data_IF_701303860011
#
_entry.id   IF_701303860011
#
_cell.length_a   1.000
_cell.length_b   1.000
_cell.length_c   1.000
_cell.angle_alpha   90.00
_cell.angle_beta   90.00
_cell.angle_gamma   90.00
#
_symmetry.space_group_name_H-M   'P 1'
#
loop_
_entity.id
_entity.type
_entity.pdbx_description
1 polymer ?
#
# COMPACT_ATOMS: atom_id res chain seq x y z
N UNK A 1 -22.38 -74.94 24.06
CA UNK A 1 -22.90 -73.49 23.52
C UNK A 1 -22.03 -72.43 24.42
N UNK A 2 -21.36 -72.03 24.52
CA UNK A 2 -20.20 -71.18 25.25
C UNK A 2 -20.87 -69.96 24.86
N UNK A 3 -20.97 -68.60 25.95
CA UNK A 3 -20.67 -67.20 25.19
C UNK A 3 -19.30 -66.94 24.57
N UNK A 4 -19.17 -66.22 24.17
CA UNK A 4 -17.88 -65.79 23.57
C UNK A 4 -16.90 -64.64 24.84
N UNK A 5 -16.56 -64.56 25.55
CA UNK A 5 -15.48 -63.21 26.37
C UNK A 5 -14.51 -62.60 25.10
N UNK A 6 -15.10 -61.40 25.20
CA UNK A 6 -14.64 -60.30 25.30
C UNK A 6 -13.40 -59.54 26.08
N UNK A 7 -12.29 -59.46 26.03
CA UNK A 7 -11.60 -58.99 27.06
C UNK A 7 -11.41 -56.95 27.43
N UNK A 8 -12.25 -56.81 28.35
CA UNK A 8 -12.14 -55.39 28.68
C UNK A 8 -11.02 -54.49 27.99
N UNK A 9 -10.44 -53.75 27.11
CA UNK A 9 -9.40 -53.14 27.06
C UNK A 9 -9.58 -51.70 27.98
N UNK A 10 -8.59 -51.85 29.39
CA UNK A 10 -9.00 -50.39 29.69
C UNK A 10 -7.57 -49.64 28.77
N UNK A 11 -8.11 -48.28 28.19
CA UNK A 11 -7.29 -47.04 28.30
C UNK A 11 -7.79 -46.17 28.85
N UNK A 12 -6.71 -46.16 29.70
CA UNK A 12 -6.91 -44.58 30.46
C UNK A 12 -6.13 -43.47 28.95
N UNK A 13 -6.59 -42.15 29.41
CA UNK A 13 -6.12 -41.12 28.64
C UNK A 13 -5.41 -40.66 28.74
N UNK A 14 -3.96 -41.39 27.35
CA UNK A 14 -2.90 -40.88 26.81
C UNK A 14 -3.34 -40.21 25.93
N UNK A 15 -3.41 -39.06 26.36
CA UNK A 15 -3.51 -37.95 25.31
C UNK A 15 -2.52 -36.53 25.69
N UNK A 16 -1.50 -36.84 25.52
CA UNK A 16 -0.40 -35.88 25.60
C UNK A 16 0.19 -36.14 23.92
N UNK A 17 0.07 -34.92 23.19
CA UNK A 17 0.90 -34.78 21.54
C UNK A 17 -0.56 -34.76 20.89
N UNK A 18 -1.15 -33.86 20.61
CA UNK A 18 -1.52 -33.09 19.64
C UNK A 18 -2.47 -31.58 19.69
N UNK A 19 -2.36 -31.26 20.90
CA UNK A 19 -2.78 -30.03 20.90
C UNK A 19 -1.46 -28.75 21.04
N UNK A 20 -0.72 -28.58 19.82
CA UNK A 20 0.39 -27.83 20.04
C UNK A 20 0.45 -26.84 19.21
N UNK A 21 -0.71 -26.29 17.99
CA UNK A 21 -0.85 -25.13 17.20
C UNK A 21 -2.46 -24.19 17.38
N UNK A 22 -2.76 -24.81 18.56
CA UNK A 22 -4.37 -23.62 18.38
C UNK A 22 -4.35 -22.63 19.49
N UNK A 23 -3.32 -22.45 20.42
CA UNK A 23 -2.87 -21.58 21.24
C UNK A 23 -2.58 -20.24 21.25
N UNK A 24 -1.87 -20.46 20.41
CA UNK A 24 -1.47 -19.25 19.62
C UNK A 24 -2.17 -18.56 18.89
N UNK A 25 -3.20 -18.93 18.95
CA UNK A 25 -4.26 -18.38 17.93
C UNK A 25 -5.41 -16.99 19.49
N UNK A 26 -5.25 -18.05 20.07
CA UNK A 26 -6.29 -17.35 21.62
C UNK A 26 -5.41 -16.30 22.66
N UNK A 27 -4.24 -15.50 21.97
CA UNK A 27 -3.29 -14.70 22.66
C UNK A 27 -3.41 -13.30 21.48
N UNK A 28 -4.01 -13.37 20.28
CA UNK A 28 -4.09 -12.66 19.30
C UNK A 28 -5.25 -12.15 18.89
N UNK A 29 -6.32 -12.81 19.49
CA UNK A 29 -7.93 -12.31 19.32
C UNK A 29 -8.41 -12.37 20.65
N UNK A 30 -8.13 -11.40 20.86
CA UNK A 30 -9.47 -11.11 22.55
C UNK A 30 -10.56 -9.97 21.92
N UNK A 31 -11.48 -10.69 21.89
CA UNK A 31 -12.83 -9.83 20.85
C UNK A 31 -13.20 -9.35 22.39
N UNK A 32 -12.84 -7.85 22.88
CA UNK A 32 -13.74 -6.61 23.42
C UNK A 32 -15.36 -7.54 22.92
N UNK A 33 -15.80 -8.06 23.89
CA UNK A 33 -17.02 -8.55 23.18
C UNK A 33 -18.27 -7.59 22.20
N UNK A 34 -18.63 -7.87 20.93
CA UNK A 34 -19.03 -6.48 20.11
C UNK A 34 -20.02 -6.00 20.97
N UNK A 35 -20.56 -6.44 21.99
CA UNK A 35 -21.67 -6.07 22.60
C UNK A 35 -21.53 -4.51 23.46
N UNK A 36 -19.92 -5.41 24.27
CA UNK A 36 -18.84 -3.78 25.19
C UNK A 36 -18.93 -2.98 23.89
N UNK A 37 -18.34 -3.04 22.47
CA UNK A 37 -17.80 -2.19 21.50
C UNK A 37 -18.90 -1.53 20.74
N UNK A 38 -20.38 -2.29 21.07
CA UNK A 38 -21.57 -1.77 20.59
C UNK A 38 -21.61 -0.89 21.89
N UNK A 39 -22.03 -1.11 23.14
CA UNK A 39 -22.47 -0.28 24.39
C UNK A 39 -21.44 1.01 24.18
N UNK A 40 -20.08 1.48 24.13
CA UNK A 40 -19.39 2.54 23.63
C UNK A 40 -19.76 3.24 22.18
N UNK A 41 -19.95 2.57 21.15
CA UNK A 41 -20.22 3.50 20.16
C UNK A 41 -21.63 3.70 20.01
N UNK A 42 -22.51 2.91 20.89
CA UNK A 42 -23.87 3.73 21.13
C UNK A 42 -24.22 4.90 22.00
N UNK A 43 -23.36 5.06 23.09
CA UNK A 43 -23.35 6.07 23.94
C UNK A 43 -22.62 7.13 23.05
N UNK A 44 -21.62 6.95 22.37
CA UNK A 44 -20.94 7.87 21.63
C UNK A 44 -22.39 8.71 20.65
N UNK A 45 -23.03 7.90 20.02
CA UNK A 45 -23.89 8.00 18.53
C UNK A 45 -24.89 9.17 19.75
N UNK A 46 -25.35 8.89 20.99
CA UNK A 46 -26.62 9.52 21.09
C UNK A 46 -25.51 10.86 21.70
N UNK A 47 -24.87 11.22 22.26
CA UNK A 47 -24.02 12.68 22.32
C UNK A 47 -24.01 13.31 21.43
N UNK A 48 -23.55 12.72 20.26
CA UNK A 48 -23.46 13.65 18.98
C UNK A 48 -24.39 14.52 18.39
N UNK A 49 -25.37 14.59 19.29
CA UNK A 49 -26.60 15.52 18.51
C UNK A 49 -26.89 16.58 19.46
N UNK A 50 -25.47 17.07 20.20
CA UNK A 50 -25.53 18.23 21.10
C UNK A 50 -24.43 19.62 20.44
N UNK A 51 -24.96 20.70 19.99
CA UNK A 51 -23.74 21.92 19.30
C UNK A 51 -22.63 22.00 20.34
N UNK A 52 -21.52 21.85 19.78
CA UNK A 52 -20.37 21.94 20.54
C UNK A 52 -19.72 22.90 21.79
N UNK A 53 -19.32 22.98 22.70
CA UNK A 53 -18.64 23.74 23.45
C UNK A 53 -17.57 23.20 23.60
N UNK A 54 -16.36 23.98 23.39
CA UNK A 54 -15.12 22.95 22.93
C UNK A 54 -14.03 23.67 24.60
N UNK A 55 -13.66 22.66 25.12
CA UNK A 55 -12.74 22.44 26.31
C UNK A 55 -13.27 21.04 26.85
N UNK A 56 -11.92 20.31 26.67
CA UNK A 56 -11.58 19.05 27.46
C UNK A 56 -11.30 17.86 26.93
N UNK A 57 -10.62 17.52 26.23
CA UNK A 57 -10.20 16.33 25.74
C UNK A 57 -9.28 15.27 27.12
N UNK A 58 -9.67 15.80 27.98
CA UNK A 58 -9.07 14.96 29.52
C UNK A 58 -10.29 14.08 29.98
N UNK A 59 -11.21 15.07 29.91
CA UNK A 59 -12.90 15.14 30.75
C UNK A 59 -13.85 13.73 29.88
N UNK A 60 -13.68 13.56 28.53
CA UNK A 60 -14.41 12.48 28.09
C UNK A 60 -13.82 11.47 28.26
N UNK A 61 -13.18 10.71 29.14
CA UNK A 61 -12.59 9.42 29.16
C UNK A 61 -13.21 8.76 30.81
N UNK A 62 -13.52 9.96 31.62
CA UNK A 62 -14.16 9.51 32.77
C UNK A 62 -15.75 9.28 32.58
N UNK A 63 -16.10 9.56 31.66
CA UNK A 63 -17.68 9.24 31.57
C UNK A 63 -17.94 7.77 30.44
N UNK A 64 -16.85 7.46 30.33
CA UNK A 64 -16.72 6.48 29.40
C UNK A 64 -16.20 5.22 30.63
N UNK A 65 -15.81 5.28 31.45
CA UNK A 65 -15.21 4.25 32.16
C UNK A 65 -16.46 3.30 33.34
N UNK A 66 -17.63 3.80 33.12
CA UNK A 66 -18.87 3.32 33.92
C UNK A 66 -18.65 1.78 33.68
N UNK A 67 -18.70 1.38 32.53
CA UNK A 67 -18.36 -0.55 31.72
C UNK A 67 -17.38 -1.11 32.14
N UNK A 68 -16.76 -0.14 33.01
CA UNK A 68 -15.59 -1.31 33.81
C UNK A 68 -15.78 -1.80 35.41
N UNK A 69 -16.61 -0.58 35.67
CA UNK A 69 -16.99 -0.93 37.02
C UNK A 69 -18.13 -2.17 37.61
N UNK A 70 -18.56 -2.80 35.72
CA UNK A 70 -18.94 -4.17 36.40
C UNK A 70 -18.12 -5.32 36.09
N UNK A 71 -16.57 -5.17 35.94
CA UNK A 71 -15.95 -5.79 35.74
C UNK A 71 -14.95 -5.66 37.03
N UNK A 72 -14.63 -7.53 37.22
CA UNK A 72 -13.40 -8.07 38.65
C UNK A 72 -12.63 -6.75 38.04
N UNK A 73 -11.39 -7.21 39.47
CA UNK A 73 -10.39 -6.38 39.47
C UNK A 73 -9.33 -7.09 37.95
N UNK A 74 -9.45 -8.22 37.76
CA UNK A 74 -8.79 -8.98 36.75
C UNK A 74 -9.19 -8.45 35.18
N UNK A 75 -10.55 -7.93 35.39
CA UNK A 75 -11.11 -8.29 33.81
C UNK A 75 -10.80 -6.48 33.98
N UNK A 76 -10.69 -5.39 34.64
CA UNK A 76 -10.79 -4.20 34.88
C UNK A 76 -8.94 -4.28 34.38
N UNK A 77 -7.92 -4.50 34.95
CA UNK A 77 -6.31 -4.70 34.53
C UNK A 77 -6.62 -4.90 32.99
N UNK A 78 -7.31 -6.32 32.41
CA UNK A 78 -6.95 -7.13 31.22
C UNK A 78 -7.67 -5.90 29.92
N UNK A 79 -8.61 -5.10 30.36
CA UNK A 79 -9.69 -3.71 29.93
C UNK A 79 -8.41 -2.72 29.30
N UNK A 80 -8.21 -2.23 30.89
CA UNK A 80 -7.27 -1.21 30.39
C UNK A 80 -5.73 -1.82 29.44
N UNK A 81 -5.08 -3.28 30.14
CA UNK A 81 -4.15 -3.18 28.90
C UNK A 81 -4.62 -3.65 27.57
N UNK A 82 -5.53 -3.77 26.88
CA UNK A 82 -6.25 -3.59 25.62
C UNK A 82 -6.50 -2.45 25.06
N UNK A 83 -6.91 -1.54 25.69
CA UNK A 83 -7.10 -0.25 25.17
C UNK A 83 -5.64 0.52 25.31
N UNK A 84 -4.83 0.44 26.37
CA UNK A 84 -3.59 0.68 25.46
C UNK A 84 -2.63 0.54 24.51
N UNK A 85 -2.99 -1.05 24.58
CA UNK A 85 -2.59 -1.66 23.20
C UNK A 85 -2.96 -1.38 21.89
N UNK A 86 -4.25 -1.38 22.43
CA UNK A 86 -4.85 -0.45 20.68
C UNK A 86 -4.25 1.42 20.47
N UNK A 87 -4.57 1.90 21.61
CA UNK A 87 -4.06 3.04 21.39
C UNK A 87 -2.24 3.33 20.89
N UNK A 88 -1.57 2.56 21.56
CA UNK A 88 -0.10 2.08 20.76
C UNK A 88 0.19 1.48 19.45
N UNK A 89 -0.93 0.55 18.86
CA UNK A 89 -0.70 0.31 17.79
C UNK A 89 -1.46 1.33 16.71
N UNK A 90 -2.66 2.43 17.43
CA UNK A 90 -3.11 3.46 16.24
C UNK A 90 -2.41 4.48 16.07
N UNK A 91 -1.53 4.74 17.29
CA UNK A 91 -0.50 5.58 17.30
C UNK A 91 0.59 5.43 16.24
N UNK A 92 1.26 4.07 16.09
CA UNK A 92 1.78 3.57 14.86
C UNK A 92 1.38 3.30 13.28
N UNK A 93 -0.11 3.66 13.53
CA UNK A 93 -0.50 4.23 12.30
C UNK A 93 -0.36 5.51 11.64
N UNK A 94 -0.51 5.55 10.26
CA UNK A 94 -0.26 7.05 9.15
C UNK A 94 -1.78 7.89 9.88
N UNK A 95 -1.20 9.23 9.79
CA UNK A 95 -2.91 9.56 10.04
C UNK A 95 -3.96 9.77 9.20
N UNK A 96 -3.66 9.19 8.24
CA UNK A 96 -4.57 8.95 7.28
C UNK A 96 -5.59 7.81 7.31
N UNK A 97 -4.74 6.87 8.04
CA UNK A 97 -5.28 5.30 8.55
C UNK A 97 -6.30 5.82 9.82
N UNK A 98 -6.05 6.71 10.82
CA UNK A 98 -6.55 7.18 11.96
C UNK A 98 -7.70 8.19 11.40
N UNK A 99 -7.60 9.39 10.89
CA UNK A 99 -8.67 9.99 10.29
C UNK A 99 -9.86 9.27 9.57
N UNK A 100 -9.78 8.34 8.58
CA UNK A 100 -9.89 7.57 7.77
C UNK A 100 -11.39 6.26 8.85
N UNK A 101 -10.46 5.85 10.14
CA UNK A 101 -10.25 4.77 10.84
C UNK A 101 -11.61 5.77 11.67
N UNK A 102 -11.50 6.59 12.01
CA UNK A 102 -12.43 8.00 12.85
C UNK A 102 -13.84 8.01 11.86
N UNK A 103 -13.91 8.56 10.88
CA UNK A 103 -14.93 8.63 10.18
C UNK A 103 -15.55 7.32 9.73
N UNK A 104 -15.12 6.08 9.66
CA UNK A 104 -15.92 5.53 9.60
C UNK A 104 -17.22 4.92 10.91
N UNK A 105 -17.91 4.06 10.25
CA UNK A 105 -19.20 3.94 10.91
C UNK A 105 -18.40 2.46 11.80
N UNK A 106 -19.32 2.21 13.46
CA UNK A 106 -18.81 0.71 13.92
C UNK A 106 -18.43 -0.24 13.67
N UNK A 107 -19.50 -0.55 13.00
CA UNK A 107 -19.17 -2.09 11.66
C UNK A 107 -18.08 -1.88 10.77
N UNK A 108 -17.40 -0.89 10.04
CA UNK A 108 -16.70 -0.96 9.11
C UNK A 108 -15.55 0.06 9.81
N UNK A 109 -15.30 0.05 10.97
CA UNK A 109 -14.08 0.04 11.93
C UNK A 109 -14.24 -0.81 12.32
N UNK A 110 -14.45 -2.20 13.11
CA UNK A 110 -14.11 -3.09 13.29
C UNK A 110 -13.63 -3.75 12.20
N UNK A 111 -13.96 -4.09 11.23
CA UNK A 111 -13.65 -4.91 9.42
C UNK A 111 -12.21 -4.52 9.77
N UNK A 112 -12.30 -2.98 9.47
CA UNK A 112 -11.05 -2.17 9.28
C UNK A 112 -9.64 -2.72 10.30
N UNK A 113 -10.04 -2.56 11.14
CA UNK A 113 -8.70 -2.95 12.47
C UNK A 113 -8.66 -4.60 12.43
N UNK A 114 -9.48 -5.46 11.90
CA UNK A 114 -9.07 -6.70 12.23
C UNK A 114 -8.81 -6.90 10.90
N UNK A 115 -8.95 -6.65 10.04
CA UNK A 115 -8.14 -6.90 8.46
C UNK A 115 -6.64 -6.63 8.74
N UNK A 116 -6.49 -5.18 9.28
CA UNK A 116 -5.27 -4.28 8.99
C UNK A 116 -4.62 -4.99 9.99
N UNK A 117 -5.00 -5.52 11.17
CA UNK A 117 -3.96 -6.45 12.25
C UNK A 117 -3.85 -8.15 11.44
N UNK A 118 -4.82 -8.27 11.13
CA UNK A 118 -4.12 -9.98 9.92
C UNK A 118 -3.22 -9.68 9.47
N UNK A 119 -3.15 -8.74 8.40
CA UNK A 119 -2.40 -8.41 7.37
C UNK A 119 -1.13 -8.11 8.24
N UNK A 120 -0.92 -7.96 9.59
CA UNK A 120 0.32 -7.35 10.23
C UNK A 120 0.95 -8.68 10.76
N UNK A 121 -0.20 -9.45 10.68
CA UNK A 121 0.30 -10.97 11.60
C UNK A 121 0.52 -12.38 10.24
N UNK A 122 0.13 -11.91 9.23
CA UNK A 122 0.13 -13.11 8.37
C UNK A 122 1.60 -12.11 7.24
N UNK A 123 1.98 -10.87 7.66
CA UNK A 123 2.90 -9.99 6.85
C UNK A 123 2.21 -9.49 5.25
N UNK A 124 2.97 -8.35 5.12
CA UNK A 124 2.43 -7.00 4.02
C UNK A 124 1.96 -8.16 2.75
N UNK A 125 2.00 -9.15 2.35
CA UNK A 125 1.94 -9.80 1.44
C UNK A 125 0.60 -10.83 1.10
N UNK A 126 0.75 -11.16 2.76
CA UNK A 126 -0.80 -12.19 2.77
C UNK A 126 -1.88 -11.38 2.46
N UNK A 127 -2.62 -12.41 1.17
CA UNK A 127 -4.23 -11.99 0.69
C UNK A 127 -3.93 -10.98 -0.52
N UNK A 128 -2.43 -10.37 -0.60
CA UNK A 128 -2.04 -9.64 -1.95
C UNK A 128 -1.58 -10.80 -3.22
N UNK A 129 -1.56 -11.57 -2.74
CA UNK A 129 -0.57 -12.55 -3.97
C UNK A 129 -2.25 -13.51 -4.46
N UNK A 130 -2.52 -13.75 -5.38
CA UNK A 130 -3.28 -15.02 -5.65
C UNK A 130 -3.00 -16.25 -5.23
N UNK A 131 -3.57 -17.10 -4.65
CA UNK A 131 -2.64 -18.49 -4.48
C UNK A 131 -1.69 -19.08 -5.83
N UNK A 132 -2.56 -18.98 -6.93
CA UNK A 132 -2.39 -20.12 -7.98
C UNK A 132 -0.63 -19.62 -8.48
N UNK A 133 -0.39 -18.61 -8.20
CA UNK A 133 1.17 -17.72 -8.21
C UNK A 133 1.92 -18.21 -7.60
N UNK A 134 1.79 -18.71 -6.26
CA UNK A 134 2.95 -19.30 -5.62
C UNK A 134 3.54 -20.29 -5.63
N UNK A 135 2.75 -20.95 -6.76
CA UNK A 135 3.36 -22.56 -7.17
C UNK A 135 4.16 -21.63 -8.25
N UNK A 136 3.93 -20.50 -9.00
CA UNK A 136 5.17 -20.23 -10.57
C UNK A 136 6.77 -19.92 -10.16
N UNK A 137 7.41 -20.23 -11.17
CA UNK A 137 8.86 -20.31 -11.01
C UNK A 137 9.21 -18.79 -10.72
N UNK A 138 8.00 -17.75 -11.53
CA UNK A 138 8.76 -16.46 -11.11
C UNK A 138 7.91 -15.78 -10.18
N UNK A 139 7.34 -16.78 -8.75
CA UNK A 139 6.81 -16.06 -7.78
C UNK A 139 7.50 -15.33 -6.73
N UNK A 140 8.74 -15.24 -6.65
CA UNK A 140 10.07 -14.46 -5.96
C UNK A 140 10.20 -13.31 -6.64
N UNK A 141 10.22 -13.03 -8.09
CA UNK A 141 10.65 -12.26 -8.73
C UNK A 141 9.18 -11.13 -8.37
N UNK A 142 7.49 -11.40 -8.90
CA UNK A 142 6.89 -10.90 -8.28
C UNK A 142 6.77 -10.69 -6.61
N UNK A 143 7.14 -11.19 -5.99
CA UNK A 143 6.88 -10.96 -4.51
C UNK A 143 7.72 -9.68 -4.10
N UNK A 144 9.38 -9.50 -4.40
CA UNK A 144 10.02 -8.62 -4.88
C UNK A 144 9.29 -7.32 -5.38
N UNK A 145 8.68 -7.42 -6.57
CA UNK A 145 8.37 -6.24 -7.43
C UNK A 145 7.62 -5.89 -6.65
N UNK A 146 6.44 -6.95 -5.70
CA UNK A 146 4.73 -6.15 -5.45
C UNK A 146 5.74 -5.07 -4.00
N UNK A 147 6.56 -6.23 -2.84
CA UNK A 147 7.23 -5.59 -2.00
C UNK A 147 7.84 -4.56 -2.04
N UNK A 148 8.75 -4.16 -2.79
CA UNK A 148 9.66 -3.50 -2.62
C UNK A 148 9.53 -2.20 -3.62
N UNK A 149 8.70 -2.44 -4.53
CA UNK A 149 8.30 -1.61 -6.05
C UNK A 149 6.73 -0.96 -5.90
N UNK A 150 6.14 -1.70 -5.99
CA UNK A 150 4.32 -1.80 -5.96
C UNK A 150 3.70 -0.78 -4.59
N UNK A 151 4.09 -2.20 -3.56
CA UNK A 151 3.29 -1.31 -2.19
C UNK A 151 3.51 0.02 -1.68
N UNK A 152 4.88 -0.07 -1.96
CA UNK A 152 5.17 1.73 -1.09
C UNK A 152 4.39 2.51 -2.02
N UNK A 153 3.96 2.34 -3.07
CA UNK A 153 3.37 3.12 -3.80
C UNK A 153 1.57 3.20 -3.81
N UNK A 154 1.11 2.29 -3.69
CA UNK A 154 0.02 1.65 -3.39
C UNK A 154 -1.09 2.65 -2.57
N UNK A 155 -2.15 3.38 -2.85
CA UNK A 155 -3.01 3.50 -2.18
C UNK A 155 -3.62 2.73 -1.02
N UNK A 156 -4.83 2.57 -0.19
CA UNK A 156 -5.46 2.04 0.31
C UNK A 156 -6.56 1.64 -0.75
N UNK A 157 -6.94 2.14 -1.40
CA UNK A 157 -7.96 2.08 -2.29
C UNK A 157 -7.61 0.58 -3.41
N UNK A 158 -6.11 1.44 -3.93
CA UNK A 158 -5.78 -0.01 -4.80
C UNK A 158 -5.36 -1.14 -4.06
N UNK A 159 -4.76 -1.02 -2.92
CA UNK A 159 -4.64 -2.51 -2.20
C UNK A 159 -5.99 -3.26 -1.64
N UNK A 160 -6.62 -2.48 -1.76
CA UNK A 160 -8.10 -3.59 -1.24
C UNK A 160 -8.76 -3.82 -2.67
N UNK A 161 -8.18 -3.28 -4.26
CA UNK A 161 -8.61 -3.62 -5.51
C UNK A 161 -7.82 -5.11 -5.50
N UNK A 162 -6.52 -5.21 -5.23
CA UNK A 162 -5.59 -6.18 -5.30
C UNK A 162 -5.54 -7.50 -4.65
N UNK A 163 -6.30 -7.30 -3.41
CA UNK A 163 -6.17 -7.89 -2.84
C UNK A 163 -8.43 -8.55 -3.05
N UNK A 164 -8.74 -8.29 -3.17
CA UNK A 164 -9.91 -8.40 -4.20
C UNK A 164 -9.88 -8.89 -5.32
N UNK A 165 -8.48 -8.99 -6.06
CA UNK A 165 -8.43 -9.52 -7.06
C UNK A 165 -7.44 -10.67 -6.81
N UNK A 166 -6.98 -10.85 -5.72
CA UNK A 166 -5.97 -11.94 -5.10
C UNK A 166 -7.02 -12.71 -4.69
N UNK A 167 -8.51 -12.57 -4.28
CA UNK A 167 -9.58 -13.95 -3.80
C UNK A 167 -9.95 -14.30 -4.82
N UNK A 168 -10.11 -14.13 -6.19
CA UNK A 168 -11.02 -13.82 -7.23
C UNK A 168 -10.32 -15.24 -8.33
N UNK A 169 -10.57 -14.26 -9.72
CA UNK A 169 -9.88 -15.73 -10.67
C UNK A 169 -8.00 -15.07 -10.76
N UNK A 170 -7.40 -16.15 -11.22
CA UNK A 170 -6.05 -15.66 -11.37
C UNK A 170 -5.80 -14.87 -12.24
N UNK A 171 -6.72 -14.68 -13.35
CA UNK A 171 -7.00 -13.46 -14.35
C UNK A 171 -6.83 -12.22 -14.26
N UNK A 172 -7.87 -12.30 -13.20
CA UNK A 172 -8.56 -10.96 -12.27
C UNK A 172 -7.29 -10.08 -11.85
N UNK A 173 -6.39 -11.23 -10.90
CA UNK A 173 -5.26 -10.82 -10.21
C UNK A 173 -4.07 -10.13 -11.16
N UNK A 174 -4.20 -11.09 -12.40
CA UNK A 174 -2.74 -10.57 -13.10
C UNK A 174 -2.89 -9.27 -13.92
N UNK A 175 -4.26 -9.02 -14.40
CA UNK A 175 -4.63 -7.63 -14.93
C UNK A 175 -4.35 -7.16 -14.04
N UNK A 176 -5.09 -6.81 -12.63
CA UNK A 176 -4.74 -5.90 -11.58
C UNK A 176 -3.86 -5.34 -11.46
N UNK A 177 -2.74 -6.65 -10.79
CA UNK A 177 -1.47 -6.61 -10.89
C UNK A 177 -0.74 -5.08 -12.23
N UNK A 178 -0.97 -5.69 -13.49
CA UNK A 178 -0.09 -5.42 -14.34
C UNK A 178 -0.65 -3.42 -14.73
N UNK A 179 -1.75 -3.57 -14.18
CA UNK A 179 -2.60 -1.93 -14.35
C UNK A 179 -1.88 -1.67 -13.71
N UNK A 180 -1.77 -1.75 -11.96
CA UNK A 180 -1.55 -0.59 -10.91
C UNK A 180 0.11 -0.73 -11.33
N UNK A 181 0.81 -2.00 -11.81
CA UNK A 181 2.20 -1.69 -11.80
C UNK A 181 2.63 -0.92 -13.36
N UNK A 182 1.69 -0.23 -13.99
CA UNK A 182 1.80 0.26 -15.31
C UNK A 182 0.93 1.89 -14.76
N UNK A 183 0.33 2.20 -13.80
CA UNK A 183 -0.29 3.54 -13.39
C UNK A 183 1.10 4.08 -12.55
N UNK A 184 1.77 3.13 -11.28
CA UNK A 184 2.82 3.41 -11.02
C UNK A 184 4.24 3.11 -11.49
N UNK A 185 4.39 4.36 -12.83
CA UNK A 185 5.29 4.00 -13.48
C UNK A 185 6.66 4.36 -12.70
N UNK A 186 8.05 3.86 -12.78
CA UNK A 186 9.13 4.01 -12.60
C UNK A 186 9.98 4.93 -13.84
N UNK A 187 9.66 6.56 -13.44
CA UNK A 187 10.61 6.72 -14.55
C UNK A 187 12.17 6.56 -13.94
N UNK A 188 12.95 7.09 -15.03
CA UNK A 188 14.23 6.80 -14.75
C UNK A 188 14.74 7.69 -13.68
N UNK A 189 15.53 6.83 -12.98
CA UNK A 189 16.22 7.89 -11.68
C UNK A 189 17.86 8.39 -12.53
N UNK A 190 17.99 9.33 -12.27
CA UNK A 190 18.96 10.22 -13.33
C UNK A 190 19.98 10.81 -11.57
N UNK A 191 21.19 11.37 -12.20
CA UNK A 191 21.88 12.69 -11.46
C UNK A 191 20.84 13.96 -11.23
N UNK A 192 19.71 14.11 -11.85
CA UNK A 192 19.02 15.09 -11.81
C UNK A 192 17.54 14.86 -11.08
N UNK A 193 17.64 13.80 -10.55
CA UNK A 193 16.66 13.37 -10.18
C UNK A 193 15.78 14.11 -9.02
N UNK A 194 15.11 14.64 -8.38
CA UNK A 194 15.01 15.24 -7.49
C UNK A 194 14.14 14.30 -6.29
N UNK A 195 14.84 13.88 -5.09
CA UNK A 195 14.36 13.16 -4.36
C UNK A 195 13.63 13.76 -3.19
N UNK A 196 13.43 14.85 -2.63
CA UNK A 196 13.30 15.60 -1.60
C UNK A 196 13.18 16.84 -1.66
N UNK A 197 13.06 17.74 -0.64
CA UNK A 197 12.56 19.81 -1.10
C UNK A 197 14.13 20.00 -0.78
N UNK A 198 15.22 19.36 -0.19
CA UNK A 198 16.32 20.01 -0.27
C UNK A 198 16.87 19.86 -1.39
N UNK A 199 17.05 19.34 -2.08
CA UNK A 199 17.60 18.91 -3.59
C UNK A 199 16.90 19.34 -4.00
N UNK A 200 15.60 20.29 -4.03
CA UNK A 200 14.60 21.44 -5.22
C UNK A 200 15.59 22.45 -6.06
N UNK A 201 16.21 22.50 -7.46
CA UNK A 201 16.58 23.60 -7.49
C UNK A 201 15.79 24.87 -7.24
N UNK A 202 16.43 26.26 -7.30
CA UNK A 202 15.93 27.26 -6.48
C UNK A 202 14.58 27.68 -6.88
N UNK A 203 14.23 27.75 -8.57
CA UNK A 203 13.04 27.84 -8.94
C UNK A 203 11.99 26.76 -8.01
N UNK A 204 12.21 26.12 -8.15
CA UNK A 204 11.19 25.01 -7.77
C UNK A 204 11.26 25.50 -6.09
N UNK A 205 11.98 25.35 -5.23
CA UNK A 205 11.92 25.78 -3.63
C UNK A 205 11.01 26.91 -3.64
N UNK A 206 11.06 27.99 -4.46
CA UNK A 206 10.24 29.10 -4.67
C UNK A 206 8.64 28.86 -4.81
N UNK A 207 8.77 28.31 -5.93
CA UNK A 207 7.29 27.45 -6.01
C UNK A 207 6.98 26.49 -5.06
N UNK A 208 7.27 25.59 -4.41
CA UNK A 208 7.43 24.63 -3.43
C UNK A 208 6.79 25.74 -1.76
N UNK A 209 7.37 26.86 -1.52
CA UNK A 209 7.13 27.89 -0.56
C UNK A 209 5.62 28.27 -0.88
N UNK A 210 5.22 28.49 -2.00
CA UNK A 210 3.95 29.03 -2.37
C UNK A 210 3.08 28.40 -2.45
N UNK A 211 3.30 26.64 -2.07
CA UNK A 211 1.63 25.95 -2.08
C UNK A 211 1.37 26.00 -0.59
N UNK A 212 0.07 25.65 -0.69
CA UNK A 212 -0.83 25.85 0.24
C UNK A 212 -0.37 24.92 1.82
N UNK A 213 -0.21 25.17 2.53
CA UNK A 213 -0.24 24.14 3.64
C UNK A 213 -0.23 22.56 3.69
N UNK A 214 -1.20 22.47 3.13
CA UNK A 214 -1.62 21.08 2.74
C UNK A 214 -1.13 20.23 1.72
N UNK A 215 -0.44 21.17 0.76
CA UNK A 215 0.11 20.24 -0.26
C UNK A 215 1.41 20.11 0.15
N UNK A 216 1.98 21.03 0.59
CA UNK A 216 3.24 21.03 1.39
C UNK A 216 3.48 19.94 2.52
N UNK A 217 2.93 19.67 3.36
CA UNK A 217 2.39 18.59 4.56
C UNK A 217 2.25 17.01 3.40
N UNK A 218 1.63 17.15 2.60
CA UNK A 218 1.35 15.93 1.64
C UNK A 218 3.39 15.47 0.37
N UNK A 219 3.60 16.82 0.42
CA UNK A 219 4.88 16.42 -0.24
C UNK A 219 5.87 16.23 0.28
N UNK A 220 6.00 17.06 1.52
CA UNK A 220 6.34 16.06 2.72
C UNK A 220 6.72 14.56 3.20
N UNK A 221 5.60 14.27 3.38
CA UNK A 221 5.15 12.57 3.24
C UNK A 221 5.90 12.03 2.17
N UNK A 222 5.86 12.22 1.09
CA UNK A 222 6.66 11.97 -0.16
C UNK A 222 8.39 11.73 -0.22
N UNK A 223 8.76 12.32 0.39
CA UNK A 223 10.73 12.71 0.66
C UNK A 223 10.80 11.27 0.78
N UNK A 224 12.48 11.63 -0.34
CA UNK A 224 12.71 9.78 -0.65
C UNK A 224 12.08 9.21 -1.50
N UNK A 225 10.68 9.44 -2.50
CA UNK A 225 10.09 8.59 -2.97
C UNK A 225 9.88 9.08 -4.51
N UNK A 226 11.07 8.72 -5.02
CA UNK A 226 10.65 8.87 -6.61
C UNK A 226 10.05 7.79 -7.48
N UNK A 227 9.21 8.15 -8.52
CA UNK A 227 9.27 9.70 -8.68
C UNK A 227 8.14 9.91 -8.67
N UNK A 228 7.00 9.93 -7.18
CA UNK A 228 6.08 10.55 -6.36
C UNK A 228 6.56 11.73 -6.19
N UNK A 229 7.30 12.30 -5.48
CA UNK A 229 7.67 13.42 -4.75
C UNK A 229 7.78 14.50 -6.02
N UNK A 230 8.46 14.32 -7.01
CA UNK A 230 8.69 14.72 -8.05
C UNK A 230 7.29 15.35 -9.11
N UNK A 231 6.62 14.07 -9.02
CA UNK A 231 5.30 14.48 -9.76
C UNK A 231 4.05 14.64 -9.35
N UNK A 232 3.76 14.71 -7.54
CA UNK A 232 2.96 15.36 -6.89
C UNK A 232 3.25 16.98 -6.78
N UNK A 233 4.70 17.35 -6.85
CA UNK A 233 5.22 18.88 -6.53
C UNK A 233 4.55 19.44 -7.87
N UNK A 234 5.08 18.58 -9.20
CA UNK A 234 4.30 19.38 -10.44
C UNK A 234 2.99 19.86 -10.42
N UNK A 235 2.27 18.59 -10.22
CA UNK A 235 1.18 18.38 -10.32
C UNK A 235 0.52 19.64 -9.67
N UNK A 236 0.63 19.76 -8.22
CA UNK A 236 0.52 20.86 -7.25
C UNK A 236 0.79 22.15 -7.80
N UNK A 237 2.01 22.78 -8.32
CA UNK A 237 2.70 23.62 -8.96
C UNK A 237 1.43 24.24 -10.04
N UNK A 238 0.90 23.30 -11.13
CA UNK A 238 0.18 23.40 -12.21
C UNK A 238 -1.16 23.38 -11.08
N UNK A 239 -1.82 22.99 -10.49
CA UNK A 239 -2.89 23.21 -9.93
C UNK A 239 -3.28 24.48 -8.77
N UNK A 240 -1.82 24.90 -8.47
CA UNK A 240 -2.00 25.95 -7.78
C UNK A 240 -1.99 27.29 -8.99
N UNK A 241 -1.96 27.20 -10.22
CA UNK A 241 -2.28 28.13 -11.53
C UNK A 241 -0.99 29.10 -11.54
N UNK A 242 0.17 28.29 -10.48
CA UNK A 242 1.58 28.66 -10.71
C UNK A 242 2.31 28.49 -12.21
N UNK A 243 3.23 29.44 -12.66
CA UNK A 243 3.97 29.31 -13.65
C UNK A 243 5.00 28.09 -13.64
N UNK A 244 5.22 27.23 -13.74
CA UNK A 244 6.14 25.43 -14.01
C UNK A 244 7.32 26.71 -14.19
N UNK A 245 8.36 26.29 -13.30
CA UNK A 245 9.75 27.00 -13.41
C UNK A 245 10.17 25.84 -15.06
N UNK A 246 11.37 26.36 -15.60
CA UNK A 246 12.17 25.85 -16.78
C UNK A 246 12.70 24.44 -16.39
N UNK A 247 13.43 24.53 -15.18
CA UNK A 247 14.61 23.66 -14.45
C UNK A 247 13.41 22.55 -14.33
N UNK A 248 14.13 21.49 -14.90
CA UNK A 248 13.60 19.98 -14.45
C UNK A 248 13.68 19.07 -13.47
N UNK A 249 12.55 18.78 -12.84
CA UNK A 249 12.86 17.30 -11.74
C UNK A 249 13.25 16.45 -11.69
N UNK A 250 13.96 15.92 -12.55
CA UNK A 250 14.56 14.74 -13.50
C UNK A 250 14.95 14.67 -14.91
N UNK A 251 15.51 13.44 -15.44
CA UNK A 251 15.60 12.86 -17.05
C UNK A 251 15.38 13.50 -17.61
N UNK A 252 15.00 14.48 -18.85
CA UNK A 252 14.00 15.40 -19.83
C UNK A 252 14.57 15.29 -21.18
N UNK A 253 15.86 14.88 -20.67
CA UNK A 253 16.41 14.60 -22.54
C UNK A 253 17.01 13.48 -22.86
N UNK A 254 17.78 13.60 -24.43
CA UNK A 254 18.43 12.27 -24.50
C UNK A 254 19.45 12.07 -23.86
N UNK A 255 20.33 12.78 -24.01
CA UNK A 255 21.56 12.90 -23.21
C UNK A 255 21.89 12.51 -21.58
N UNK A 256 20.27 12.85 -20.92
CA UNK A 256 20.54 12.69 -19.52
C UNK A 256 19.65 11.23 -19.03
N UNK A 257 19.26 10.52 -19.71
CA UNK A 257 18.88 9.43 -20.15
C UNK A 257 19.14 8.03 -19.09
N UNK A 258 19.51 7.29 -18.66
CA UNK A 258 20.52 6.10 -17.99
C UNK A 258 20.85 5.86 -19.31
N UNK A 259 21.95 5.12 -19.36
CA UNK A 259 22.57 4.14 -20.02
C UNK A 259 22.02 2.92 -20.65
N UNK A 260 21.16 2.21 -20.44
CA UNK A 260 20.38 1.06 -19.82
C UNK A 260 19.32 1.49 -21.11
N UNK A 261 18.55 2.43 -20.62
CA UNK A 261 17.42 3.30 -21.55
C UNK A 261 17.72 3.45 -22.58
N UNK A 262 18.65 4.46 -22.82
CA UNK A 262 19.32 4.41 -24.59
C UNK A 262 19.54 3.29 -24.81
N UNK A 263 20.51 2.40 -24.23
CA UNK A 263 20.61 1.36 -25.07
C UNK A 263 19.42 0.26 -25.74
N UNK A 264 18.42 0.38 -24.81
CA UNK A 264 17.53 -0.13 -25.30
C UNK A 264 16.71 0.37 -26.56
N UNK A 265 16.87 1.54 -26.74
CA UNK A 265 16.20 2.54 -27.36
C UNK A 265 17.28 2.60 -28.94
N UNK A 266 18.12 2.34 -28.79
CA UNK A 266 19.40 2.08 -29.66
C UNK A 266 19.97 0.71 -29.88
N UNK A 267 18.87 -0.09 -30.32
CA UNK A 267 19.30 -1.61 -30.50
C UNK A 267 20.65 -1.58 -31.87
N UNK A 268 21.35 -2.39 -31.24
CA UNK A 268 22.78 -2.76 -32.07
C UNK A 268 22.28 -3.42 -33.49
N UNK A 269 22.44 -2.80 -34.50
CA UNK A 269 21.94 -3.05 -35.67
C UNK A 269 20.96 -2.03 -36.32
N UNK A 270 20.42 -1.45 -36.05
CA UNK A 270 18.95 -1.11 -36.41
C UNK A 270 19.65 1.22 -36.07
N UNK A 271 20.50 2.00 -36.44
CA UNK A 271 20.54 3.40 -36.14
C UNK A 271 19.30 4.02 -36.99
N UNK A 272 18.96 3.74 -38.18
CA UNK A 272 17.71 4.43 -38.64
C UNK A 272 16.57 4.51 -37.40
N UNK A 273 16.35 3.04 -36.63
CA UNK A 273 15.36 3.07 -35.97
C UNK A 273 15.71 4.28 -34.59
N UNK A 274 16.74 4.57 -34.10
CA UNK A 274 17.69 5.05 -32.82
C UNK A 274 17.11 6.73 -33.26
N UNK A 275 17.17 7.06 -34.91
CA UNK A 275 17.08 8.27 -35.44
C UNK A 275 15.33 8.45 -35.55
N UNK A 276 14.53 7.52 -35.59
CA UNK A 276 13.20 7.81 -35.96
C UNK A 276 12.14 7.91 -33.98
N UNK A 277 13.07 7.16 -33.26
CA UNK A 277 12.38 7.39 -31.89
C UNK A 277 12.98 8.71 -31.36
N UNK A 278 14.08 9.06 -31.85
CA UNK A 278 15.08 10.75 -31.36
C UNK A 278 13.88 11.30 -31.88
N UNK A 279 13.55 11.77 -33.31
CA UNK A 279 12.55 12.49 -33.73
C UNK A 279 11.28 12.56 -33.40
N UNK A 280 10.44 11.72 -32.59
CA UNK A 280 9.32 11.01 -32.06
C UNK A 280 9.26 11.81 -30.52
N UNK A 281 10.73 11.74 -30.12
CA UNK A 281 10.80 12.48 -28.82
C UNK A 281 10.95 13.86 -28.66
N UNK A 282 11.85 14.11 -29.53
CA UNK A 282 11.85 15.35 -29.75
C UNK A 282 11.25 16.86 -29.14
N UNK A 283 9.82 16.62 -29.61
CA UNK A 283 8.87 17.46 -29.38
C UNK A 283 8.46 17.63 -27.83
N UNK A 284 8.69 16.17 -27.04
CA UNK A 284 8.72 16.30 -25.72
C UNK A 284 10.34 16.71 -25.31
N UNK A 285 11.19 16.43 -25.72
CA UNK A 285 12.54 17.12 -25.02
C UNK A 285 12.43 17.93 -23.72
N UNK A 286 12.63 18.27 -22.84
CA UNK A 286 12.73 19.30 -21.44
C UNK A 286 11.72 19.59 -20.83
N UNK A 287 10.46 18.79 -21.50
CA UNK A 287 9.07 18.63 -20.37
C UNK A 287 9.00 17.38 -20.17
N UNK A 288 9.38 17.62 -18.47
CA UNK A 288 9.20 17.17 -17.46
C UNK A 288 7.45 17.12 -17.19
N UNK A 289 6.91 15.82 -16.36
CA UNK A 289 7.12 14.40 -17.12
C UNK A 289 7.22 13.78 -17.75
N UNK A 290 6.25 14.90 -19.09
CA UNK A 290 5.83 14.28 -20.19
C UNK A 290 6.98 13.78 -21.09
N UNK A 291 7.98 13.94 -21.15
CA UNK A 291 9.39 13.11 -21.92
C UNK A 291 10.12 11.81 -21.52
N UNK A 292 10.20 11.72 -20.21
CA UNK A 292 10.56 10.10 -19.72
C UNK A 292 9.34 9.30 -19.89
N UNK A 293 7.95 10.05 -19.50
CA UNK A 293 6.65 8.97 -19.96
C UNK A 293 6.66 8.71 -21.49
N UNK A 294 6.92 9.86 -21.94
CA UNK A 294 6.98 9.17 -23.52
C UNK A 294 8.16 8.07 -24.07
N UNK A 295 9.23 8.18 -23.57
CA UNK A 295 10.61 7.30 -23.39
C UNK A 295 9.75 5.75 -23.39
N UNK A 296 9.22 5.87 -22.24
CA UNK A 296 9.08 4.62 -21.26
C UNK A 296 7.89 4.00 -22.39
N UNK A 297 6.82 4.65 -22.90
CA UNK A 297 5.97 4.45 -23.89
C UNK A 297 6.55 3.42 -25.35
N UNK A 298 7.99 4.66 -25.55
CA UNK A 298 8.35 4.27 -26.95
C UNK A 298 9.14 2.52 -26.26
N UNK A 299 9.99 2.38 -25.75
CA UNK A 299 9.99 1.01 -24.98
C UNK A 299 9.56 -0.27 -24.64
N UNK A 300 8.13 0.20 -24.37
CA UNK A 300 7.15 -0.43 -24.33
C UNK A 300 6.47 -0.86 -25.73
N UNK A 301 6.25 -0.17 -26.74
CA UNK A 301 5.66 -0.67 -27.85
C UNK A 301 7.07 -1.67 -28.69
N UNK A 302 8.05 -1.47 -28.59
CA UNK A 302 8.91 -2.33 -28.71
C UNK A 302 9.36 -3.61 -27.90
N UNK A 303 8.64 -3.67 -26.65
CA UNK A 303 8.53 -4.71 -25.96
C UNK A 303 10.02 -4.94 -25.71
N UNK A 304 10.61 -4.11 -25.26
CA UNK A 304 11.79 -3.98 -24.69
C UNK A 304 11.84 -4.47 -23.51
N UNK A 305 12.69 -5.03 -22.64
CA UNK A 305 12.54 -5.61 -21.12
C UNK A 305 13.73 -4.91 -20.49
N UNK A 306 13.65 -3.79 -20.08
CA UNK A 306 14.24 -3.33 -18.68
C UNK A 306 14.00 -3.45 -17.16
N UNK A 307 15.32 -3.79 -16.66
CA UNK A 307 14.92 -4.37 -15.07
C UNK A 307 13.87 -3.74 -14.82
N UNK A 308 13.80 -2.10 -14.78
CA UNK A 308 13.07 -1.38 -13.92
C UNK A 308 11.21 -1.12 -14.35
N UNK A 309 11.13 -1.74 -15.48
CA UNK A 309 9.94 -1.88 -16.31
C UNK A 309 9.37 -2.62 -16.74
N UNK A 310 9.97 -4.09 -16.34
CA UNK A 310 9.71 -5.15 -16.80
C UNK A 310 8.59 -5.66 -15.23
N UNK A 311 7.18 -6.51 -15.95
CA UNK A 311 6.44 -7.29 -15.30
C UNK A 311 6.96 -8.29 -14.46
N UNK A 312 7.38 -8.49 -13.34
CA UNK A 312 7.90 -9.95 -12.73
C UNK A 312 7.62 -11.10 -13.84
N UNK A 313 8.44 -11.69 -14.10
CA UNK A 313 8.22 -13.39 -14.66
C UNK A 313 7.80 -13.04 -16.68
N UNK A 314 7.56 -14.53 -16.93
CA UNK A 314 7.45 -14.68 -18.58
C UNK A 314 6.10 -13.59 -19.15
N UNK A 315 6.86 -12.52 -20.23
CA UNK A 315 6.13 -12.04 -21.03
C UNK A 315 5.22 -12.82 -21.08
N UNK A 316 5.07 -13.43 -21.76
CA UNK A 316 3.83 -14.70 -22.18
C UNK A 316 2.41 -14.37 -21.12
N UNK A 317 3.21 -14.41 -19.79
CA UNK A 317 2.17 -14.27 -18.99
C UNK A 317 1.19 -13.13 -18.85
N UNK A 318 1.81 -12.03 -19.04
CA UNK A 318 1.00 -10.56 -18.96
C UNK A 318 0.64 -10.60 -20.24
N UNK A 319 1.08 -11.08 -21.44
CA UNK A 319 0.35 -11.12 -22.57
C UNK A 319 -1.00 -11.47 -22.47
N UNK A 320 -1.37 -12.73 -22.36
CA UNK A 320 -2.37 -13.02 -22.19
C UNK A 320 -3.27 -12.30 -20.90
N UNK A 321 -3.11 -11.39 -20.45
CA UNK A 321 -3.48 -10.89 -19.24
C UNK A 321 -4.40 -9.84 -20.10
N UNK A 322 -3.68 -8.77 -20.69
CA UNK A 322 -3.62 -7.45 -21.49
C UNK A 322 -4.72 -8.23 -22.71
N UNK A 323 -4.74 -8.81 -23.55
CA UNK A 323 -5.19 -9.42 -24.80
C UNK A 323 -6.57 -9.75 -24.68
N UNK A 324 -7.18 -9.91 -23.81
CA UNK A 324 -8.39 -10.11 -23.46
C UNK A 324 -9.48 -8.89 -22.96
N UNK A 325 -8.68 -7.69 -23.59
CA UNK A 325 -9.60 -6.68 -23.62
C UNK A 325 -10.38 -6.12 -24.94
#
# INVERSE_FOLDING_TARGET
>A
MSPVNSPAIWLGPLAVIAVSNMCAVVLCAWPVPASVLKNIAMQRAAEGNHPLAPTGHETQWAESEGWLDGLNDTGRRQAIKALRAFESWLREKPDSFQSRLMALNSREREDLITRTRQREQEGPLSGLIHPSIASEPWFDEAREFLSIKLLPRLDESELMELEKAASGERKNWLTCFARLAHDHIHLPQGPTSVTGIKDLPSPWKSAFEKLDPTSRKRLEALEGRWPDFAISLYSSVIEARQSVPQETLGPCRWEEMPGPWIAALQPKGFPGLANMERNRLQPHEGQWPAYPRQVLESLRRRAVSLPAIRLPGPTLVWRQAFDSR
#
